data_IF_976142093576
#
_entry.id   IF_976142093576
#
_cell.length_a   1.000
_cell.length_b   1.000
_cell.length_c   1.000
_cell.angle_alpha   90.00
_cell.angle_beta   90.00
_cell.angle_gamma   90.00
#
_symmetry.space_group_name_H-M   'P 1'
#
loop_
_entity.id
_entity.type
_entity.pdbx_description
1 polymer ?
#
# COMPACT_ATOMS: atom_id res chain seq x y z
N UNK A 1 9.01 42.39 -42.78
CA UNK A 1 9.53 42.18 -41.58
C UNK A 1 8.09 41.48 -40.12
N UNK A 2 6.86 41.62 -40.87
CA UNK A 2 6.17 40.95 -39.93
C UNK A 2 6.01 39.71 -40.44
N UNK A 3 6.08 39.13 -41.11
CA UNK A 3 6.32 37.42 -40.98
C UNK A 3 7.40 36.33 -40.56
N UNK A 4 8.90 37.10 -40.17
CA UNK A 4 9.63 36.89 -39.78
C UNK A 4 9.19 36.38 -38.21
N UNK A 5 8.53 37.03 -37.29
CA UNK A 5 8.07 37.26 -35.84
C UNK A 5 6.71 36.33 -35.79
N UNK A 6 5.70 36.28 -36.88
CA UNK A 6 4.81 35.34 -36.81
C UNK A 6 5.39 33.74 -37.15
N UNK A 7 6.61 33.63 -37.96
CA UNK A 7 6.90 32.41 -38.03
C UNK A 7 7.74 31.76 -36.83
N UNK A 8 8.39 33.13 -36.04
CA UNK A 8 9.23 32.76 -34.67
C UNK A 8 8.41 32.25 -33.29
N UNK A 9 7.25 32.81 -33.37
CA UNK A 9 6.54 32.91 -32.68
C UNK A 9 5.48 31.28 -32.52
N UNK A 10 5.40 31.02 -34.45
CA UNK A 10 4.38 29.62 -33.92
C UNK A 10 5.61 28.41 -33.82
N UNK A 11 7.40 29.10 -34.45
CA UNK A 11 8.07 27.55 -33.91
C UNK A 11 8.56 27.44 -32.82
N UNK A 12 8.45 28.48 -32.01
CA UNK A 12 8.66 28.08 -30.57
C UNK A 12 7.55 28.09 -29.69
N UNK A 13 6.31 28.49 -30.27
CA UNK A 13 5.21 27.47 -29.48
C UNK A 13 4.73 26.50 -29.30
N UNK A 14 5.12 26.16 -30.62
CA UNK A 14 4.64 24.32 -31.06
C UNK A 14 6.26 23.75 -30.37
N UNK A 15 7.27 23.91 -29.95
CA UNK A 15 8.06 23.00 -29.48
C UNK A 15 7.65 23.10 -27.67
N UNK A 16 7.50 23.88 -27.25
CA UNK A 16 6.72 24.12 -25.75
C UNK A 16 5.58 23.43 -25.78
N UNK A 17 4.85 23.24 -26.21
CA UNK A 17 3.23 22.35 -26.53
C UNK A 17 3.89 21.08 -26.65
N UNK A 18 4.57 20.75 -27.27
CA UNK A 18 4.73 19.42 -27.75
C UNK A 18 5.57 18.78 -26.72
N UNK A 19 6.86 19.12 -26.37
CA UNK A 19 7.69 18.81 -24.94
C UNK A 19 6.35 18.36 -24.14
N UNK A 20 5.11 19.00 -23.64
CA UNK A 20 4.85 18.93 -22.38
C UNK A 20 3.74 18.05 -22.38
N UNK A 21 3.27 17.63 -23.94
CA UNK A 21 2.08 16.81 -24.34
C UNK A 21 2.96 15.34 -24.22
N UNK A 22 4.05 15.20 -24.67
CA UNK A 22 5.05 14.13 -24.91
C UNK A 22 5.59 13.47 -23.44
N UNK A 23 5.71 14.26 -22.44
CA UNK A 23 5.84 14.60 -21.42
C UNK A 23 5.14 13.78 -20.52
N UNK A 24 3.30 14.49 -20.58
CA UNK A 24 2.13 13.93 -20.16
C UNK A 24 1.79 12.71 -20.65
N UNK A 25 2.26 12.19 -21.76
CA UNK A 25 1.96 10.88 -22.25
C UNK A 25 3.24 10.06 -21.80
N UNK A 26 4.27 10.39 -21.75
CA UNK A 26 5.23 9.21 -20.69
C UNK A 26 4.86 9.02 -19.38
N UNK A 27 4.64 9.96 -19.06
CA UNK A 27 4.27 9.95 -17.22
C UNK A 27 2.46 9.09 -17.13
N UNK A 28 1.73 9.62 -17.96
CA UNK A 28 0.37 8.60 -18.46
C UNK A 28 0.56 6.87 -18.19
N UNK A 29 1.53 6.60 -19.24
CA UNK A 29 2.15 5.59 -19.57
C UNK A 29 3.09 4.62 -18.37
N UNK A 30 3.76 5.61 -17.64
CA UNK A 30 4.61 5.14 -16.59
C UNK A 30 3.84 4.75 -15.42
N UNK A 31 2.40 5.76 -15.15
CA UNK A 31 1.61 5.23 -14.21
C UNK A 31 0.87 4.35 -14.36
N UNK A 32 0.54 3.69 -15.57
CA UNK A 32 -0.54 2.85 -16.15
C UNK A 32 0.81 1.22 -15.92
N UNK A 33 2.06 1.80 -16.06
CA UNK A 33 2.59 -0.32 -15.66
C UNK A 33 2.95 0.28 -14.54
N UNK A 34 3.33 1.13 -13.43
CA UNK A 34 3.01 1.58 -12.02
C UNK A 34 1.45 0.37 -11.50
N UNK A 35 0.31 1.13 -11.97
CA UNK A 35 -0.51 0.09 -11.97
C UNK A 35 -0.78 -1.47 -12.38
N UNK A 36 -0.62 -1.11 -13.60
CA UNK A 36 -0.09 -2.72 -14.00
C UNK A 36 0.18 -3.64 -13.04
N UNK A 37 2.26 -2.90 -12.32
CA UNK A 37 2.45 -4.15 -11.56
C UNK A 37 1.80 -4.44 -9.91
N UNK A 38 0.80 -3.47 -9.94
CA UNK A 38 0.03 -4.04 -8.57
C UNK A 38 -1.01 -4.37 -9.15
N UNK A 39 -1.68 -4.87 -9.87
CA UNK A 39 -3.05 -5.52 -9.83
C UNK A 39 -2.22 -7.20 -10.40
N UNK A 40 -1.06 -7.69 -10.76
CA UNK A 40 -0.48 -8.55 -11.20
C UNK A 40 -0.39 -9.59 -9.54
N UNK A 41 -0.44 -8.64 -8.22
CA UNK A 41 -0.56 -9.58 -7.23
C UNK A 41 -1.56 -9.93 -6.85
N UNK A 42 -2.77 -10.82 -7.52
CA UNK A 42 -4.09 -11.12 -7.60
C UNK A 42 -4.98 -10.82 -6.02
N UNK A 43 -4.51 -9.89 -5.44
CA UNK A 43 -5.35 -9.22 -4.42
C UNK A 43 -6.48 -8.07 -4.91
N UNK A 44 -7.37 -8.52 -6.15
CA UNK A 44 -8.23 -7.58 -6.16
C UNK A 44 -9.29 -7.04 -5.25
N UNK A 45 -9.46 -5.41 -5.09
CA UNK A 45 -10.33 -4.72 -4.13
C UNK A 45 -10.42 -5.16 -3.16
N UNK A 46 -10.34 -4.81 -2.15
CA UNK A 46 -11.10 -4.84 -0.56
C UNK A 46 -10.59 -3.44 -0.24
N UNK A 47 -10.70 -1.92 -0.49
CA UNK A 47 -10.43 -0.95 0.63
C UNK A 47 -9.26 -0.95 1.29
N UNK A 48 -8.01 -1.42 0.94
CA UNK A 48 -7.07 -2.27 1.37
C UNK A 48 -6.20 -1.27 1.42
N UNK A 49 -5.45 -0.38 2.38
CA UNK A 49 -5.02 0.67 2.52
C UNK A 49 -4.91 1.65 1.52
N UNK A 50 -4.88 2.90 1.83
CA UNK A 50 -4.19 4.10 1.07
C UNK A 50 -2.58 3.67 1.02
N UNK A 51 -2.20 2.54 0.44
CA UNK A 51 -0.30 2.22 0.21
C UNK A 51 0.05 2.01 1.59
N UNK A 52 -0.22 1.64 2.48
CA UNK A 52 0.66 1.62 4.16
C UNK A 52 1.62 0.03 3.92
N UNK A 53 2.80 0.85 3.48
CA UNK A 53 3.77 -0.70 3.82
C UNK A 53 3.76 -1.48 4.81
N UNK A 54 4.51 -2.08 5.13
CA UNK A 54 4.66 -3.00 6.37
C UNK A 54 5.88 -2.33 7.23
N UNK A 55 6.70 -1.95 6.25
CA UNK A 55 7.80 -0.88 7.27
C UNK A 55 7.17 0.31 7.91
N UNK A 56 6.16 1.32 6.94
CA UNK A 56 5.36 1.85 7.29
C UNK A 56 4.46 1.93 8.54
N UNK A 57 3.85 1.03 8.60
CA UNK A 57 3.19 0.18 9.47
C UNK A 57 4.20 0.11 10.93
N UNK A 58 4.63 -0.97 10.98
CA UNK A 58 5.91 -1.09 11.76
C UNK A 58 6.07 0.17 12.85
N UNK A 59 6.87 1.53 11.79
CA UNK A 59 6.77 2.10 12.32
C UNK A 59 6.20 3.16 12.72
N UNK A 60 4.95 3.24 12.32
CA UNK A 60 3.34 4.07 13.20
C UNK A 60 3.35 3.46 14.60
N UNK A 61 3.15 2.33 14.61
CA UNK A 61 3.40 1.22 15.73
C UNK A 61 4.48 1.38 16.56
N UNK A 62 5.62 1.46 16.07
CA UNK A 62 6.99 1.41 16.61
C UNK A 62 7.36 0.16 17.30
N UNK A 63 6.79 -0.46 16.53
CA UNK A 63 7.01 -2.02 16.53
C UNK A 63 8.12 -2.40 15.80
N UNK A 64 9.29 -3.67 15.91
CA UNK A 64 9.93 -4.53 15.06
C UNK A 64 9.49 -5.26 14.27
N UNK A 65 9.96 -5.13 12.95
CA UNK A 65 9.52 -5.54 11.33
C UNK A 65 9.46 -7.54 11.98
N UNK A 66 8.17 -7.94 11.11
CA UNK A 66 8.41 -9.56 11.76
C UNK A 66 10.00 -9.98 11.22
N UNK A 67 10.18 -10.47 11.85
CA UNK A 67 11.35 -11.57 11.79
C UNK A 67 11.34 -13.17 11.16
N UNK A 68 11.25 -13.59 10.32
CA UNK A 68 10.58 -15.20 9.59
C UNK A 68 9.28 -15.48 9.77
N UNK A 69 8.58 -14.14 9.71
CA UNK A 69 7.01 -14.27 9.43
C UNK A 69 6.16 -14.17 10.84
N UNK A 70 6.86 -13.87 12.25
CA UNK A 70 6.76 -13.87 13.43
C UNK A 70 7.01 -12.90 14.10
N UNK A 71 5.36 -12.16 14.36
CA UNK A 71 5.16 -10.79 15.13
C UNK A 71 4.60 -11.12 15.97
N UNK A 72 5.54 -10.28 17.69
CA UNK A 72 4.63 -10.06 18.94
C UNK A 72 3.29 -9.19 18.67
N UNK A 73 2.81 -10.43 18.59
CA UNK A 73 1.27 -9.49 18.30
C UNK A 73 0.61 -9.04 20.17
N UNK A 74 0.77 -9.12 20.98
CA UNK A 74 0.87 -9.07 22.19
C UNK A 74 1.21 -7.29 22.23
N UNK A 75 2.27 -6.79 22.01
CA UNK A 75 2.93 -5.78 21.38
C UNK A 75 2.52 -4.73 20.71
N UNK A 76 2.10 -5.79 19.83
CA UNK A 76 1.31 -4.59 18.54
C UNK A 76 0.32 -4.11 18.78
N UNK A 77 -0.73 -4.90 19.93
CA UNK A 77 -2.40 -4.70 20.28
C UNK A 77 -1.69 -3.86 21.50
N UNK A 78 -0.61 -3.99 22.32
CA UNK A 78 -0.66 -2.74 23.59
C UNK A 78 -0.37 -1.63 22.86
N UNK A 79 0.73 -1.28 21.93
CA UNK A 79 0.87 -0.42 21.32
C UNK A 79 0.19 0.49 20.79
N UNK A 80 -0.68 -0.48 19.76
CA UNK A 80 -1.99 0.28 18.85
C UNK A 80 -2.94 0.93 19.93
N UNK A 81 -3.37 0.37 21.04
CA UNK A 81 -4.58 0.51 22.14
C UNK A 81 -3.87 1.71 22.90
N UNK A 82 -2.61 1.83 23.18
CA UNK A 82 -1.93 3.33 23.79
C UNK A 82 -2.16 4.14 22.63
N UNK A 83 -1.65 4.03 21.12
CA UNK A 83 -1.68 5.28 20.44
C UNK A 83 -3.18 5.78 19.93
N UNK A 84 -4.20 4.67 19.66
CA UNK A 84 -5.41 5.03 19.14
C UNK A 84 -6.32 5.43 20.20
N UNK A 85 -5.86 5.38 21.92
CA UNK A 85 -6.63 6.32 22.96
C UNK A 85 -6.00 7.52 23.02
N UNK A 86 -4.71 7.53 22.89
CA UNK A 86 -4.59 8.99 22.95
C UNK A 86 -5.02 9.78 22.13
N UNK A 87 -4.99 9.15 20.52
CA UNK A 87 -5.80 10.05 19.31
C UNK A 87 -6.97 9.98 19.16
N UNK A 88 -7.95 9.72 20.40
CA UNK A 88 -9.42 9.93 20.10
C UNK A 88 -9.92 11.35 19.77
N UNK A 89 -10.28 11.36 18.68
CA UNK A 89 -11.36 12.81 18.09
C UNK A 89 -12.08 13.38 19.16
N UNK A 90 -12.32 12.44 19.93
CA UNK A 90 -13.51 13.24 21.31
C UNK A 90 -12.66 13.63 22.41
N UNK A 91 -11.48 13.37 22.49
CA UNK A 91 -10.24 13.68 23.50
C UNK A 91 -9.37 15.48 22.90
N UNK A 92 -9.59 15.34 21.87
CA UNK A 92 -8.99 16.42 20.97
C UNK A 92 -7.80 15.87 20.19
N UNK A 93 -7.93 14.95 20.16
CA UNK A 93 -6.95 13.84 18.97
C UNK A 93 -7.32 13.91 17.51
N UNK A 94 -6.54 13.93 16.61
CA UNK A 94 -7.16 13.91 15.25
C UNK A 94 -7.15 12.18 14.92
N UNK A 95 -8.48 12.50 14.01
CA UNK A 95 -9.66 10.92 13.63
C UNK A 95 -8.55 10.97 11.62
N UNK A 96 -7.35 11.74 11.48
CA UNK A 96 -6.69 11.00 10.74
C UNK A 96 -5.69 10.22 11.09
N UNK A 97 -5.17 10.97 12.41
CA UNK A 97 -3.74 10.00 13.37
C UNK A 97 -4.53 8.90 13.77
N UNK A 98 -5.34 8.48 14.45
CA UNK A 98 -6.36 7.63 14.81
C UNK A 98 -7.08 6.63 13.47
N UNK A 99 -6.98 6.98 12.42
CA UNK A 99 -7.41 6.18 11.28
C UNK A 99 -6.03 5.52 10.76
N UNK A 100 -5.16 6.12 11.03
CA UNK A 100 -3.80 5.90 10.52
C UNK A 100 -3.02 4.81 11.21
N UNK A 101 -3.50 4.90 12.74
CA UNK A 101 -2.73 3.80 13.53
C UNK A 101 -3.63 2.29 13.34
N UNK A 102 -5.25 2.13 13.19
CA UNK A 102 -6.14 1.46 12.88
C UNK A 102 -5.54 0.66 11.52
N UNK A 103 -5.34 1.49 10.61
CA UNK A 103 -4.53 0.58 9.16
C UNK A 103 -3.15 0.35 9.96
N UNK A 104 -2.34 0.60 9.95
CA UNK A 104 -1.18 -0.24 10.70
C UNK A 104 -1.30 -1.31 11.39
N UNK A 105 -2.34 -1.14 12.23
CA UNK A 105 -2.37 -2.80 12.60
C UNK A 105 -2.76 -3.97 12.08
N UNK A 106 -4.42 -3.09 11.32
CA UNK A 106 -4.39 -4.03 10.22
C UNK A 106 -3.53 -4.39 9.51
N UNK A 107 -2.62 -3.66 8.89
CA UNK A 107 -1.61 -4.26 7.97
C UNK A 107 -0.70 -5.51 8.52
N UNK A 108 -0.38 -5.06 10.02
CA UNK A 108 0.39 -6.30 10.09
C UNK A 108 -0.20 -7.54 10.56
N UNK A 109 -1.19 -7.09 11.00
CA UNK A 109 -2.35 -8.72 11.44
C UNK A 109 -2.32 -9.30 9.80
N UNK A 110 -2.98 -8.99 9.10
CA UNK A 110 -2.52 -9.44 7.43
C UNK A 110 -1.23 -10.27 7.15
N UNK A 111 -0.58 -9.35 7.43
CA UNK A 111 1.27 -10.19 7.16
C UNK A 111 1.21 -11.31 8.09
N UNK A 112 1.19 -11.46 9.44
CA UNK A 112 0.91 -12.52 10.42
C UNK A 112 0.15 -13.55 9.40
N UNK A 113 -1.58 -13.40 9.18
CA UNK A 113 -2.02 -14.00 8.65
C UNK A 113 -1.94 -14.95 7.60
N UNK A 114 -1.34 -14.06 6.51
CA UNK A 114 -0.45 -14.61 4.99
C UNK A 114 0.39 -15.17 5.50
N UNK A 115 1.41 -14.77 6.74
CA UNK A 115 2.36 -15.96 7.06
C UNK A 115 2.17 -17.14 7.20
N UNK A 116 0.86 -17.30 8.49
CA UNK A 116 0.24 -18.48 8.59
C UNK A 116 -0.70 -19.81 8.06
N UNK A 117 -0.89 -18.92 6.60
CA UNK A 117 -1.77 -19.37 6.17
C UNK A 117 -0.50 -20.05 4.79
N UNK A 118 0.64 -19.37 4.32
CA UNK A 118 1.74 -19.88 3.74
C UNK A 118 2.05 -21.20 4.41
N UNK A 119 2.69 -20.82 5.83
CA UNK A 119 3.23 -21.99 6.83
C UNK A 119 2.33 -23.11 6.47
N UNK A 120 0.65 -23.22 6.54
CA UNK A 120 -0.34 -24.35 6.56
C UNK A 120 -0.74 -25.07 5.58
N UNK A 121 -0.06 -23.98 4.28
CA UNK A 121 -0.26 -24.69 3.06
C UNK A 121 1.14 -25.47 2.71
N UNK A 122 1.90 -24.70 3.36
CA UNK A 122 3.69 -25.59 2.98
C UNK A 122 3.59 -27.03 3.61
N UNK A 123 2.77 -27.22 4.95
CA UNK A 123 2.69 -28.30 5.38
C UNK A 123 1.88 -29.22 5.35
N UNK A 124 0.83 -28.82 4.44
CA UNK A 124 -0.39 -29.83 3.86
C UNK A 124 0.82 -30.34 2.41
N UNK A 125 1.37 -29.54 1.64
CA UNK A 125 2.10 -29.96 0.49
C UNK A 125 3.13 -31.47 1.01
N UNK A 126 4.25 -30.65 2.29
CA UNK A 126 4.51 -31.66 2.84
C UNK A 126 4.18 -33.24 3.22
N UNK A 127 3.04 -33.21 3.69
CA UNK A 127 2.04 -34.20 4.26
C UNK A 127 1.63 -34.94 3.04
N UNK A 128 1.24 -34.69 1.85
CA UNK A 128 0.19 -34.98 1.27
C UNK A 128 -0.69 -34.78 0.98
N UNK A 129 -1.33 -34.06 -0.39
CA UNK A 129 -2.70 -32.97 -0.55
C UNK A 129 -3.42 -33.74 -0.67
N UNK A 130 -4.54 -33.02 1.12
CA UNK A 130 -5.36 -33.29 1.96
C UNK A 130 -6.17 -32.52 2.02
N UNK A 131 -6.57 -32.10 1.05
CA UNK A 131 -7.73 -30.93 1.19
C UNK A 131 -8.54 -30.88 2.56
N UNK A 132 -8.66 -29.58 3.05
CA UNK A 132 -10.05 -30.22 4.26
C UNK A 132 -10.90 -28.96 3.30
N UNK A 133 -11.86 -29.78 2.60
CA UNK A 133 -12.85 -29.02 1.89
C UNK A 133 -13.96 -28.35 2.54
N UNK A 134 -14.16 -27.91 3.97
CA UNK A 134 -15.10 -27.78 5.22
C UNK A 134 -14.18 -27.13 5.96
N UNK A 135 -14.82 -26.09 6.03
CA UNK A 135 -14.10 -24.81 7.35
C UNK A 135 -15.64 -25.68 8.52
N UNK A 136 -14.98 -26.36 9.66
CA UNK A 136 -15.61 -26.56 11.00
C UNK A 136 -16.22 -25.47 11.69
N UNK A 137 -18.10 -25.62 11.60
CA UNK A 137 -18.85 -24.54 12.16
C UNK A 137 -17.66 -24.19 13.88
#
# INVERSE_FOLDING_TARGET
>A
MAHRIITQVVVTGSRVFGRAFAEAWRQAAASQKYAQANAKNGNGKTFASSGLTLEEACKILNVAPPKGGKTDMENVMDRFKKLFDLNDPKRGGSFYLQSKILRARERIEMEVRTAEQAAEREAELKEGWNPKLYKEK
#
